data_IF_564103241534
#
_entry.id   IF_564103241534
#
_cell.length_a   1.000
_cell.length_b   1.000
_cell.length_c   1.000
_cell.angle_alpha   90.00
_cell.angle_beta   90.00
_cell.angle_gamma   90.00
#
_symmetry.space_group_name_H-M   'P 1'
#
loop_
_entity.id
_entity.type
_entity.pdbx_description
1 polymer ?
#
# COMPACT_ATOMS: atom_id res chain seq x y z
N UNK A 1 -53.69 -14.18 -72.58
CA UNK A 1 -53.48 -12.84 -72.84
C UNK A 1 -52.33 -12.46 -71.81
N UNK A 2 -51.03 -12.91 -72.55
CA UNK A 2 -49.81 -12.24 -71.96
C UNK A 2 -49.10 -11.10 -72.49
N UNK A 3 -48.99 -10.49 -71.72
CA UNK A 3 -48.35 -8.50 -72.05
C UNK A 3 -47.16 -9.17 -71.73
N UNK A 4 -46.24 -9.04 -72.79
CA UNK A 4 -44.77 -8.56 -72.29
C UNK A 4 -44.67 -7.19 -71.77
N UNK A 5 -44.14 -7.07 -70.34
CA UNK A 5 -43.70 -5.95 -69.99
C UNK A 5 -42.08 -5.45 -70.47
N UNK A 6 -41.96 -4.76 -71.50
CA UNK A 6 -40.79 -4.20 -71.63
C UNK A 6 -40.52 -2.95 -70.97
N UNK A 7 -39.37 -2.58 -70.45
CA UNK A 7 -39.26 -1.70 -69.54
C UNK A 7 -38.83 -1.96 -68.21
N UNK A 8 -38.18 -3.68 -67.61
CA UNK A 8 -37.56 -3.23 -66.20
C UNK A 8 -36.52 -2.70 -66.47
N UNK A 9 -35.95 -1.06 -66.63
CA UNK A 9 -35.11 -0.78 -66.30
C UNK A 9 -34.26 -1.29 -65.10
N UNK A 10 -33.37 -1.66 -65.39
CA UNK A 10 -32.11 -1.25 -64.21
C UNK A 10 -32.20 -0.61 -63.17
N UNK A 11 -32.52 -0.40 -61.85
CA UNK A 11 -32.45 1.30 -61.46
C UNK A 11 -31.17 1.55 -61.46
N UNK A 12 -30.00 0.97 -61.51
CA UNK A 12 -28.76 1.31 -61.04
C UNK A 12 -28.49 1.94 -60.01
N UNK A 13 -28.97 2.00 -59.24
CA UNK A 13 -29.31 2.20 -57.81
C UNK A 13 -28.32 1.40 -56.27
N UNK A 14 -27.64 2.13 -56.45
CA UNK A 14 -26.23 1.53 -55.37
C UNK A 14 -27.36 1.93 -54.09
N UNK A 15 -26.69 1.07 -53.58
CA UNK A 15 -27.37 0.77 -51.50
C UNK A 15 -26.47 2.06 -50.60
N UNK A 16 -27.13 3.09 -50.39
CA UNK A 16 -27.03 4.03 -49.66
C UNK A 16 -25.96 3.47 -48.41
N UNK A 17 -26.13 2.60 -48.24
CA UNK A 17 -26.21 1.77 -46.35
C UNK A 17 -25.27 0.49 -46.82
N UNK A 18 -24.65 -0.14 -46.32
CA UNK A 18 -23.93 -1.31 -46.40
C UNK A 18 -23.28 -1.30 -45.04
N UNK A 19 -23.35 -2.79 -44.75
CA UNK A 19 -22.50 -3.45 -43.20
C UNK A 19 -21.38 -4.46 -43.94
N UNK A 20 -20.68 -4.97 -43.29
CA UNK A 20 -19.62 -5.37 -43.14
C UNK A 20 -19.38 -6.36 -42.21
N UNK A 21 -19.38 -7.33 -41.97
CA UNK A 21 -18.79 -8.01 -40.99
C UNK A 21 -17.54 -8.93 -41.13
N UNK A 22 -16.92 -9.52 -40.06
CA UNK A 22 -15.34 -10.59 -40.12
C UNK A 22 -15.91 -11.81 -40.43
N UNK A 23 -15.25 -12.45 -40.50
CA UNK A 23 -15.17 -13.88 -40.35
C UNK A 23 -14.94 -14.13 -38.29
N UNK A 24 -15.16 -14.91 -37.59
CA UNK A 24 -14.93 -15.05 -36.03
C UNK A 24 -13.91 -15.73 -36.50
N UNK A 25 -12.85 -15.16 -35.22
CA UNK A 25 -11.48 -15.54 -34.70
C UNK A 25 -11.69 -16.01 -33.51
N UNK A 26 -10.81 -17.00 -33.51
CA UNK A 26 -11.22 -18.17 -31.46
C UNK A 26 -9.65 -17.88 -31.16
N UNK A 27 -9.84 -17.11 -30.32
CA UNK A 27 -9.11 -17.07 -29.29
C UNK A 27 -8.80 -18.06 -28.17
N UNK A 28 -7.49 -18.38 -27.60
CA UNK A 28 -7.21 -19.19 -27.03
C UNK A 28 -7.48 -19.08 -24.89
N UNK A 29 -7.95 -17.64 -25.35
CA UNK A 29 -8.59 -17.37 -24.16
C UNK A 29 -9.72 -16.13 -23.86
N UNK A 30 -10.49 -16.11 -22.78
CA UNK A 30 -11.64 -14.85 -22.90
C UNK A 30 -10.68 -13.50 -22.66
N UNK A 31 -11.21 -12.86 -23.82
CA UNK A 31 -11.22 -11.24 -23.69
C UNK A 31 -12.32 -10.56 -23.29
N UNK A 32 -11.42 -9.66 -22.21
CA UNK A 32 -12.62 -8.72 -21.50
C UNK A 32 -12.07 -7.38 -21.90
N UNK A 33 -11.26 -7.09 -22.70
CA UNK A 33 -10.98 -6.13 -23.57
C UNK A 33 -10.96 -6.10 -24.79
N UNK A 34 -11.16 -5.42 -25.75
CA UNK A 34 -10.97 -5.07 -27.07
C UNK A 34 -10.28 -4.06 -27.61
N UNK A 35 -9.47 -3.35 -28.14
CA UNK A 35 -8.95 -2.33 -29.03
C UNK A 35 -8.85 -2.59 -30.09
N UNK A 36 -9.96 -1.69 -31.32
CA UNK A 36 -10.29 -1.71 -32.80
C UNK A 36 -9.40 -0.05 -32.78
N UNK A 37 -8.74 -0.23 -33.83
CA UNK A 37 -7.82 0.64 -34.17
C UNK A 37 -7.97 0.50 -35.81
N UNK A 38 -7.67 1.79 -36.66
CA UNK A 38 -7.77 1.58 -37.82
C UNK A 38 -5.95 2.23 -38.65
N UNK A 39 -4.97 1.63 -39.01
CA UNK A 39 -3.62 1.86 -38.88
C UNK A 39 -3.64 3.70 -40.60
N UNK A 40 -3.09 4.32 -39.99
CA UNK A 40 -3.59 6.01 -40.47
C UNK A 40 -2.72 6.01 -41.39
N UNK A 41 -1.94 4.57 -41.67
CA UNK A 41 -1.05 5.13 -43.31
C UNK A 41 -1.63 4.72 -44.37
N UNK A 42 -3.10 4.13 -44.27
CA UNK A 42 -3.76 3.39 -45.37
C UNK A 42 -5.05 4.64 -45.82
N UNK A 43 -5.59 3.28 -46.42
CA UNK A 43 -6.67 3.90 -47.47
C UNK A 43 -8.19 5.07 -47.19
N UNK A 44 -7.86 5.78 -47.28
CA UNK A 44 -8.94 7.24 -46.42
C UNK A 44 -10.48 6.23 -47.01
N UNK A 45 -11.36 6.66 -45.83
CA UNK A 45 -12.71 6.12 -46.43
C UNK A 45 -13.44 7.07 -47.37
N UNK A 46 -13.86 7.05 -47.98
CA UNK A 46 -14.05 7.70 -49.23
C UNK A 46 -14.97 9.11 -48.78
N UNK A 47 -14.88 10.09 -49.17
CA UNK A 47 -15.85 11.24 -49.09
C UNK A 47 -16.86 11.25 -49.01
N UNK A 48 -17.81 12.34 -48.13
CA UNK A 48 -19.00 11.56 -47.66
C UNK A 48 -19.72 10.50 -47.39
N UNK A 49 -18.79 9.59 -46.75
CA UNK A 49 -19.09 8.27 -46.57
C UNK A 49 -18.75 7.51 -44.63
N UNK A 50 -19.26 7.53 -43.82
CA UNK A 50 -19.14 7.11 -42.43
C UNK A 50 -19.34 5.83 -42.13
N UNK A 51 -18.63 5.69 -40.96
CA UNK A 51 -18.41 4.33 -40.13
C UNK A 51 -18.86 4.24 -39.15
N UNK A 52 -20.02 3.29 -38.55
CA UNK A 52 -20.06 3.19 -37.20
C UNK A 52 -19.49 1.79 -36.67
N UNK A 53 -18.45 1.77 -36.35
CA UNK A 53 -17.81 0.52 -35.79
C UNK A 53 -18.23 -0.08 -34.39
N UNK A 54 -18.41 -2.17 -34.72
CA UNK A 54 -18.38 -3.01 -33.87
C UNK A 54 -17.82 -3.86 -33.24
N UNK A 55 -17.77 -4.27 -32.15
CA UNK A 55 -16.82 -5.25 -31.91
C UNK A 55 -17.39 -6.55 -31.03
N UNK A 56 -17.36 -7.52 -31.02
CA UNK A 56 -17.81 -8.68 -29.86
C UNK A 56 -16.78 -9.94 -29.45
N UNK A 57 -16.83 -10.50 -28.68
CA UNK A 57 -16.30 -11.54 -28.14
C UNK A 57 -16.89 -12.91 -28.13
N UNK A 58 -18.29 -12.31 -28.87
CA UNK A 58 -19.38 -13.52 -28.45
C UNK A 58 -19.85 -13.58 -30.41
N UNK A 59 -20.96 -14.95 -30.53
CA UNK A 59 -21.57 -15.24 -31.42
C UNK A 59 -22.69 -14.34 -32.04
N UNK A 60 -23.10 -13.70 -31.17
CA UNK A 60 -24.41 -12.76 -31.51
C UNK A 60 -24.45 -11.09 -30.97
N UNK A 61 -23.71 -10.71 -29.41
CA UNK A 61 -23.95 -9.72 -29.06
C UNK A 61 -22.88 -8.48 -29.96
N UNK A 62 -23.18 -7.23 -29.98
CA UNK A 62 -22.46 -6.71 -30.25
C UNK A 62 -21.74 -5.11 -29.67
N UNK A 63 -20.92 -4.57 -29.55
CA UNK A 63 -20.53 -3.67 -28.75
C UNK A 63 -20.26 -2.42 -29.73
N UNK A 64 -20.75 -1.17 -29.41
CA UNK A 64 -20.27 -0.38 -30.61
C UNK A 64 -19.00 0.44 -29.44
N UNK A 65 -17.93 0.41 -30.84
CA UNK A 65 -16.65 1.36 -30.44
C UNK A 65 -16.93 2.53 -30.79
N UNK A 66 -17.25 3.56 -29.70
CA UNK A 66 -17.12 5.30 -29.82
C UNK A 66 -16.26 5.95 -29.50
N UNK A 67 -14.69 5.07 -29.44
CA UNK A 67 -13.56 5.64 -30.38
C UNK A 67 -12.75 5.23 -30.38
N UNK A 68 -11.97 4.94 -31.82
CA UNK A 68 -11.23 4.30 -32.17
C UNK A 68 -9.61 4.27 -31.05
N UNK A 69 -8.98 3.30 -31.34
CA UNK A 69 -7.36 3.35 -30.81
C UNK A 69 -7.62 3.46 -28.99
N UNK A 70 -8.73 3.08 -28.41
CA UNK A 70 -9.13 3.20 -26.81
C UNK A 70 -9.61 1.41 -26.58
N UNK A 71 -8.83 1.17 -25.45
CA UNK A 71 -9.45 -0.02 -25.09
C UNK A 71 -11.65 -0.19 -24.33
N UNK A 72 -11.56 -1.20 -24.86
CA UNK A 72 -13.46 -1.13 -24.51
C UNK A 72 -13.49 -2.43 -23.67
N UNK A 73 -14.15 -1.93 -22.54
CA UNK A 73 -14.63 -2.95 -21.57
C UNK A 73 -16.04 -3.42 -21.92
N UNK A 74 -15.83 -4.97 -21.88
CA UNK A 74 -16.81 -5.88 -22.36
C UNK A 74 -17.98 -5.90 -21.47
N UNK A 75 -17.31 -5.97 -20.80
CA UNK A 75 -18.58 -6.54 -19.10
C UNK A 75 -18.92 -7.75 -19.61
N UNK A 76 -20.21 -7.95 -19.35
CA UNK A 76 -20.65 -9.50 -19.54
C UNK A 76 -20.35 -9.95 -20.98
N UNK A 77 -20.15 -9.18 -21.62
CA UNK A 77 -20.02 -9.69 -23.22
C UNK A 77 -18.78 -10.10 -23.21
N UNK A 78 -18.14 -9.97 -22.48
CA UNK A 78 -16.65 -11.19 -22.98
C UNK A 78 -16.64 -12.73 -23.39
N UNK A 79 -15.54 -12.90 -23.93
CA UNK A 79 -15.53 -14.12 -24.49
C UNK A 79 -14.67 -14.73 -25.62
N UNK A 80 -14.31 -15.63 -26.00
CA UNK A 80 -13.08 -16.58 -26.64
C UNK A 80 -13.23 -16.06 -28.86
N UNK A 81 -14.50 -15.49 -28.75
CA UNK A 81 -14.94 -15.09 -30.12
C UNK A 81 -15.01 -14.12 -30.67
N UNK A 82 -13.43 -13.36 -31.62
CA UNK A 82 -13.42 -12.09 -31.85
C UNK A 82 -14.17 -11.90 -32.86
N UNK A 83 -15.33 -10.62 -33.21
CA UNK A 83 -15.50 -10.61 -34.60
C UNK A 83 -15.56 -8.86 -34.48
N UNK A 84 -15.83 -8.02 -36.00
CA UNK A 84 -15.89 -6.60 -36.18
C UNK A 84 -16.87 -6.85 -36.98
N UNK A 85 -17.85 -5.68 -36.92
CA UNK A 85 -18.90 -5.40 -37.53
C UNK A 85 -18.56 -3.78 -38.31
N UNK A 86 -18.77 -3.24 -39.43
CA UNK A 86 -18.60 -2.14 -39.89
C UNK A 86 -19.99 -1.84 -40.22
N UNK A 87 -21.02 -0.31 -40.33
CA UNK A 87 -22.00 0.03 -40.96
C UNK A 87 -21.85 1.20 -41.18
N UNK A 88 -21.80 1.26 -42.91
CA UNK A 88 -21.35 2.33 -43.71
C UNK A 88 -23.12 2.82 -44.14
N UNK A 89 -22.33 4.40 -44.27
CA UNK A 89 -23.72 5.37 -44.69
C UNK A 89 -22.77 6.39 -45.41
N UNK A 90 -23.61 6.30 -46.67
CA UNK A 90 -23.02 7.14 -48.11
C UNK A 90 -23.94 8.39 -48.28
N UNK A 91 -23.67 9.61 -48.77
CA UNK A 91 -24.24 10.42 -49.43
C UNK A 91 -24.38 10.23 -50.95
N UNK A 92 -23.09 9.32 -51.27
CA UNK A 92 -23.25 9.07 -52.61
C UNK A 92 -23.79 8.14 -53.52
N UNK A 93 -25.49 8.47 -54.06
CA UNK A 93 -25.99 7.54 -54.37
C UNK A 93 -25.39 6.83 -55.76
N UNK A 94 -24.22 6.81 -55.96
CA UNK A 94 -24.28 6.34 -57.38
C UNK A 94 -22.75 4.85 -57.05
N UNK A 95 -22.64 4.86 -55.99
CA UNK A 95 -21.86 4.07 -55.68
C UNK A 95 -21.75 2.95 -54.02
N UNK A 96 -21.74 2.03 -53.89
CA UNK A 96 -21.98 1.33 -52.53
C UNK A 96 -20.91 1.34 -51.75
N UNK A 97 -20.70 1.94 -50.82
CA UNK A 97 -19.74 2.25 -49.66
C UNK A 97 -19.31 0.93 -49.57
N UNK A 98 -17.38 1.17 -49.58
CA UNK A 98 -16.43 -0.01 -49.13
C UNK A 98 -16.17 0.13 -47.82
N UNK A 99 -15.65 -0.46 -47.00
CA UNK A 99 -14.09 -0.33 -45.70
C UNK A 99 -13.20 -0.47 -46.66
N UNK A 100 -12.22 0.83 -46.72
CA UNK A 100 -10.75 1.25 -47.09
C UNK A 100 -10.26 1.13 -46.06
N UNK A 101 -10.09 0.88 -45.48
CA UNK A 101 -8.82 0.80 -44.20
C UNK A 101 -8.62 -0.05 -43.83
N UNK A 102 -7.60 -0.73 -43.15
CA UNK A 102 -7.42 -2.12 -42.64
C UNK A 102 -7.53 -1.69 -41.22
N UNK A 103 -7.96 -2.89 -40.46
CA UNK A 103 -8.86 -2.84 -39.17
C UNK A 103 -7.56 -3.40 -38.13
N UNK A 104 -7.61 -2.98 -37.44
CA UNK A 104 -6.36 -3.99 -36.61
C UNK A 104 -7.50 -4.32 -35.17
N UNK A 105 -7.30 -5.41 -35.00
CA UNK A 105 -7.71 -5.52 -33.43
C UNK A 105 -6.61 -6.41 -32.59
N UNK A 106 -6.98 -5.65 -31.63
CA UNK A 106 -6.06 -6.23 -29.92
C UNK A 106 -6.86 -6.89 -28.63
N UNK A 107 -6.49 -7.78 -28.38
CA UNK A 107 -7.27 -8.29 -27.33
C UNK A 107 -6.55 -8.05 -25.76
N UNK A 108 -7.07 -7.84 -24.84
CA UNK A 108 -6.70 -8.55 -23.54
C UNK A 108 -7.57 -9.10 -22.54
N UNK A 109 -7.10 -9.71 -21.54
CA UNK A 109 -7.38 -10.39 -20.73
C UNK A 109 -7.61 -9.90 -19.42
N UNK A 110 -8.50 -9.35 -18.43
CA UNK A 110 -8.06 -8.52 -17.21
C UNK A 110 -7.25 -9.50 -16.32
N UNK A 111 -6.09 -8.59 -15.89
CA UNK A 111 -5.71 -9.75 -14.99
C UNK A 111 -6.76 -10.45 -13.31
N UNK A 112 -5.97 -11.25 -13.01
CA UNK A 112 -6.51 -12.23 -12.03
C UNK A 112 -6.33 -11.18 -10.53
N UNK A 113 -7.12 -11.27 -9.61
CA UNK A 113 -7.40 -10.58 -8.40
C UNK A 113 -5.74 -10.77 -8.10
N UNK A 114 -4.92 -10.14 -7.63
CA UNK A 114 -3.88 -10.30 -6.78
C UNK A 114 -3.70 -11.11 -5.82
N UNK A 115 -2.58 -11.95 -5.49
CA UNK A 115 -2.24 -13.04 -4.27
C UNK A 115 -2.12 -12.10 -3.16
N UNK A 116 -3.22 -12.22 -2.17
CA UNK A 116 -2.41 -11.31 -0.79
C UNK A 116 -1.48 -12.18 0.04
N UNK A 117 -0.36 -12.05 0.26
CA UNK A 117 0.68 -12.10 1.50
C UNK A 117 0.98 -11.53 2.76
N UNK A 118 -0.40 -11.86 3.57
CA UNK A 118 -0.76 -11.39 5.04
C UNK A 118 -0.11 -12.29 6.13
N UNK A 119 0.26 -11.69 7.04
CA UNK A 119 0.12 -12.54 8.52
C UNK A 119 -1.28 -12.95 8.73
N UNK A 120 -1.23 -14.08 9.27
CA UNK A 120 -2.65 -15.21 10.04
C UNK A 120 -3.05 -13.85 11.31
N UNK A 121 -4.23 -13.97 11.29
CA UNK A 121 -4.75 -13.09 12.34
C UNK A 121 -5.21 -13.75 13.97
N UNK A 122 -3.74 -15.26 13.85
CA UNK A 122 -4.44 -15.77 14.84
C UNK A 122 -3.26 -16.68 15.10
N UNK A 123 -2.77 -17.39 16.18
CA UNK A 123 -1.44 -18.37 16.02
C UNK A 123 -0.25 -17.62 16.64
N UNK A 124 0.79 -18.27 17.05
CA UNK A 124 2.42 -17.66 17.62
C UNK A 124 3.04 -16.53 17.05
N UNK A 125 2.61 -16.98 15.06
CA UNK A 125 2.87 -16.12 13.72
C UNK A 125 1.91 -14.80 13.18
N UNK A 126 0.94 -14.55 13.95
CA UNK A 126 0.13 -13.95 14.07
C UNK A 126 0.64 -12.13 13.59
N UNK A 127 0.10 -11.61 13.18
CA UNK A 127 -0.16 -10.23 12.91
C UNK A 127 1.63 -9.38 12.16
N UNK A 128 1.48 -8.30 11.96
CA UNK A 128 2.51 -7.53 11.84
C UNK A 128 3.42 -7.19 13.25
N UNK A 129 4.06 -6.69 13.61
CA UNK A 129 4.77 -6.64 14.71
C UNK A 129 5.41 -4.90 14.34
N UNK A 130 4.57 -4.03 13.33
CA UNK A 130 5.11 -2.94 13.05
C UNK A 130 3.74 -2.18 13.09
N UNK A 131 3.75 -0.81 13.18
CA UNK A 131 3.10 0.42 13.24
C UNK A 131 2.76 0.80 11.60
N UNK A 132 4.08 0.67 10.66
CA UNK A 132 4.01 0.62 9.14
C UNK A 132 4.08 -0.40 8.86
N UNK A 133 2.87 -1.67 8.11
CA UNK A 133 3.25 -2.83 7.91
C UNK A 133 3.20 -2.58 6.00
N UNK A 134 4.24 -3.36 5.86
CA UNK A 134 4.53 -3.58 4.64
C UNK A 134 3.27 -4.94 3.90
N UNK A 135 3.07 -4.08 2.99
CA UNK A 135 1.61 -5.32 2.35
C UNK A 135 2.03 -6.02 0.86
N UNK A 136 2.31 -7.07 1.12
CA UNK A 136 3.12 -8.02 -0.65
C UNK A 136 1.66 -8.48 -1.18
N UNK A 137 2.07 -8.29 -1.84
CA UNK A 137 0.79 -9.24 -3.43
C UNK A 137 1.89 -10.31 -4.36
N UNK A 138 1.04 -11.37 -5.12
CA UNK A 138 1.69 -11.98 -6.44
C UNK A 138 0.59 -11.38 -7.04
N UNK A 139 0.85 -10.81 -8.35
CA UNK A 139 0.38 -10.18 -9.43
C UNK A 139 0.54 -12.07 -10.83
N UNK A 140 -0.91 -12.01 -11.38
CA UNK A 140 -1.03 -13.18 -12.62
C UNK A 140 -2.14 -12.43 -13.20
N UNK A 141 -1.44 -12.67 -14.45
CA UNK A 141 -2.39 -12.15 -15.26
C UNK A 141 -2.38 -13.17 -16.33
N UNK A 142 -3.76 -13.40 -16.94
CA UNK A 142 -4.24 -14.72 -17.70
C UNK A 142 -2.97 -14.90 -19.18
N UNK A 143 -2.55 -13.69 -19.70
CA UNK A 143 -2.01 -13.57 -20.83
C UNK A 143 -0.44 -13.61 -20.54
N UNK A 144 0.13 -14.29 -21.43
CA UNK A 144 1.68 -14.36 -21.32
C UNK A 144 2.16 -14.01 -21.78
N UNK A 145 3.55 -13.69 -20.26
CA UNK A 145 4.31 -11.98 -20.76
C UNK A 145 3.74 -10.50 -20.45
N UNK A 146 2.48 -10.71 -20.11
CA UNK A 146 1.76 -9.30 -19.20
C UNK A 146 2.48 -9.63 -17.90
N UNK A 147 3.27 -8.06 -17.59
CA UNK A 147 3.50 -7.86 -16.38
C UNK A 147 2.63 -6.62 -15.30
N UNK A 148 2.84 -6.10 -14.37
CA UNK A 148 2.07 -5.38 -13.88
C UNK A 148 2.63 -4.21 -14.19
N UNK A 149 1.47 -2.99 -14.84
CA UNK A 149 2.11 -1.78 -14.97
C UNK A 149 1.46 -0.91 -13.73
N UNK A 150 0.66 -1.23 -12.72
CA UNK A 150 0.18 -0.20 -11.54
C UNK A 150 -0.23 -1.05 -11.02
N UNK A 151 -0.52 -0.31 -9.71
CA UNK A 151 -1.22 -0.86 -8.60
C UNK A 151 -2.03 0.03 -7.82
N UNK A 152 -3.00 -0.26 -6.64
CA UNK A 152 -3.51 0.54 -5.75
C UNK A 152 -4.00 0.15 -4.52
N UNK A 153 -3.25 0.35 -3.67
CA UNK A 153 -3.44 -0.03 -2.23
C UNK A 153 -4.55 0.33 -0.71
N UNK A 154 -5.86 0.28 -0.79
CA UNK A 154 -6.91 0.66 0.32
C UNK A 154 -6.58 0.25 1.45
N UNK A 155 -6.42 0.50 2.57
CA UNK A 155 -6.39 0.28 4.35
C UNK A 155 -7.64 0.77 4.46
N UNK A 156 -8.75 -0.63 5.32
CA UNK A 156 -9.52 -0.12 6.15
C UNK A 156 -9.54 -0.77 7.30
N UNK A 157 -10.19 0.39 8.20
CA UNK A 157 -10.43 0.01 9.36
C UNK A 157 -12.00 0.14 9.70
N UNK A 158 -12.50 -0.94 10.65
CA UNK A 158 -14.04 -0.57 11.01
C UNK A 158 -14.74 -0.70 9.16
N UNK A 159 -14.47 -1.06 8.51
CA UNK A 159 -15.10 -1.06 7.47
C UNK A 159 -14.85 0.77 6.54
N UNK A 160 -13.91 1.69 7.16
CA UNK A 160 -13.86 3.40 6.66
C UNK A 160 -12.50 2.87 6.22
N UNK A 161 -12.41 3.65 5.06
CA UNK A 161 -10.41 3.97 4.60
C UNK A 161 -9.85 4.48 5.37
N UNK A 162 -8.91 3.82 5.87
CA UNK A 162 -7.95 5.23 6.60
C UNK A 162 -6.18 5.37 5.59
N UNK A 163 -6.63 4.63 4.82
CA UNK A 163 -5.30 5.10 3.78
C UNK A 163 -5.79 4.79 2.83
N UNK A 164 -5.73 5.75 1.47
CA UNK A 164 -5.82 4.90 0.14
C UNK A 164 -4.36 5.41 -0.54
N UNK A 165 -3.73 4.52 -1.56
CA UNK A 165 -2.20 4.88 -2.32
C UNK A 165 -2.65 5.63 -3.43
N UNK A 166 -4.13 5.98 -3.57
CA UNK A 166 -4.22 5.73 -5.30
C UNK A 166 -3.74 5.11 -6.63
N UNK A 167 -3.86 5.53 -7.35
CA UNK A 167 -3.34 4.91 -8.24
C UNK A 167 -1.43 5.43 -8.56
N UNK A 168 -0.79 4.56 -8.27
CA UNK A 168 0.72 4.38 -8.49
C UNK A 168 1.16 3.27 -9.78
N UNK A 169 1.83 4.09 -10.75
CA UNK A 169 2.35 3.55 -11.91
C UNK A 169 3.85 2.44 -11.27
N UNK A 170 3.97 1.32 -12.18
CA UNK A 170 5.19 0.47 -11.94
C UNK A 170 4.63 -1.11 -11.71
N UNK A 171 5.76 -1.92 -11.36
CA UNK A 171 5.77 -2.96 -11.24
C UNK A 171 5.87 -3.75 -9.77
N UNK A 172 5.89 -2.49 -8.94
CA UNK A 172 6.33 -2.85 -7.66
C UNK A 172 5.40 -3.65 -7.09
N UNK A 173 5.59 -5.06 -6.52
CA UNK A 173 4.88 -6.41 -5.66
C UNK A 173 4.44 -5.93 -3.91
N UNK A 174 4.41 -4.53 -3.42
CA UNK A 174 4.73 -4.12 -2.08
C UNK A 174 4.06 -2.85 -1.59
N UNK A 175 3.83 -2.24 -0.32
CA UNK A 175 3.39 -0.90 -0.69
C UNK A 175 3.27 -1.29 1.12
N UNK A 176 4.15 -0.32 1.85
CA UNK A 176 4.42 0.24 3.14
C UNK A 176 2.74 1.27 3.42
N UNK A 177 2.27 0.89 4.87
CA UNK A 177 1.31 1.45 4.91
C UNK A 177 1.70 2.72 6.42
N UNK A 178 1.23 3.50 6.24
CA UNK A 178 1.71 4.68 6.91
C UNK A 178 3.41 4.84 7.08
N UNK A 179 4.26 5.15 5.67
CA UNK A 179 5.68 4.96 5.74
C UNK A 179 5.88 6.12 6.91
N UNK A 180 5.77 7.30 7.09
CA UNK A 180 6.09 8.02 7.63
C UNK A 180 5.63 7.94 9.21
N UNK A 181 5.21 7.28 9.67
CA UNK A 181 4.57 6.86 10.90
C UNK A 181 3.48 7.59 11.28
N UNK A 182 2.65 8.77 11.00
CA UNK A 182 1.56 9.65 11.07
C UNK A 182 1.46 8.96 12.48
N UNK A 183 0.93 7.54 12.43
CA UNK A 183 0.10 6.89 13.70
C UNK A 183 -1.22 6.74 13.20
N UNK A 184 -1.66 6.76 11.76
CA UNK A 184 -2.80 6.55 11.30
C UNK A 184 -3.87 5.38 11.59
N UNK A 185 -2.67 4.03 11.83
CA UNK A 185 -3.29 2.89 11.99
C UNK A 185 -3.75 2.98 13.80
N UNK A 186 -2.93 3.54 14.44
CA UNK A 186 -3.08 3.71 16.16
C UNK A 186 -4.50 5.04 16.36
N UNK A 187 -4.75 5.82 15.74
CA UNK A 187 -5.88 6.22 15.34
C UNK A 187 -7.16 5.77 15.47
N UNK A 188 -7.26 4.85 14.77
CA UNK A 188 -8.68 3.98 14.64
C UNK A 188 -9.16 3.22 15.83
N UNK A 189 -7.93 2.83 16.79
CA UNK A 189 -8.90 1.94 18.15
C UNK A 189 -9.04 0.51 17.92
N UNK A 190 -8.54 0.59 16.44
CA UNK A 190 -8.68 -1.33 16.46
C UNK A 190 -6.78 -1.59 16.19
N UNK A 191 -7.05 -3.00 16.08
CA UNK A 191 -5.43 -3.65 15.82
C UNK A 191 -5.99 -4.69 14.61
N UNK A 192 -6.98 -4.94 13.78
CA UNK A 192 -7.20 -5.81 12.68
C UNK A 192 -7.61 -4.43 11.55
N UNK A 193 -7.58 -4.78 10.83
CA UNK A 193 -7.70 -3.86 9.06
C UNK A 193 -8.05 -4.95 8.38
N UNK A 194 -8.67 -4.44 7.07
CA UNK A 194 -8.72 -5.12 5.96
C UNK A 194 -7.67 -4.48 4.62
N UNK A 195 -6.86 -5.11 3.97
CA UNK A 195 -6.26 -4.31 2.92
C UNK A 195 -7.13 -5.09 1.42
N UNK A 196 -7.34 -3.72 0.54
CA UNK A 196 -8.10 -4.23 -0.63
C UNK A 196 -6.64 -4.01 -1.56
N UNK A 197 -6.50 -4.71 -2.62
CA UNK A 197 -5.30 -4.42 -3.88
C UNK A 197 -5.99 -4.50 -4.76
N UNK A 198 -5.67 -3.61 -5.97
CA UNK A 198 -6.45 -3.76 -6.92
C UNK A 198 -4.61 -3.36 -8.03
N UNK A 199 -4.42 -4.53 -8.78
CA UNK A 199 -3.32 -4.50 -9.42
C UNK A 199 -3.91 -3.98 -10.75
N UNK A 200 -2.69 -2.95 -12.05
CA UNK A 200 -2.89 -2.96 -13.45
C UNK A 200 -1.98 -3.90 -13.67
N UNK A 201 -2.28 -4.09 -15.63
CA UNK A 201 -1.24 -4.80 -16.40
C UNK A 201 -0.73 -3.66 -16.91
N UNK A 202 0.05 -4.16 -18.15
CA UNK A 202 1.32 -3.28 -18.90
C UNK A 202 0.56 -2.25 -19.68
N UNK A 203 -1.02 -2.81 -19.92
CA UNK A 203 -1.97 -1.70 -21.32
C UNK A 203 -2.65 -1.10 -19.84
N UNK A 204 -2.83 -1.18 -18.70
CA UNK A 204 -3.73 -0.34 -17.73
C UNK A 204 -4.97 -0.79 -17.90
N UNK A 205 -5.31 -2.10 -17.52
CA UNK A 205 -6.70 -2.86 -16.98
C UNK A 205 -6.71 -3.31 -15.72
N UNK A 206 -6.76 -2.78 -15.06
CA UNK A 206 -7.39 -3.20 -13.81
C UNK A 206 -8.02 -4.82 -13.43
N UNK A 207 -7.37 -4.97 -12.41
CA UNK A 207 -7.76 -6.23 -11.78
C UNK A 207 -8.91 -5.96 -11.19
N UNK A 208 -9.93 -7.04 -10.59
CA UNK A 208 -10.92 -7.45 -9.36
C UNK A 208 -9.92 -6.79 -8.19
N UNK A 209 -10.58 -6.11 -7.21
CA UNK A 209 -9.63 -6.02 -5.46
C UNK A 209 -9.74 -7.79 -4.99
N UNK A 210 -8.26 -7.49 -4.82
CA UNK A 210 -8.06 -8.77 -3.72
C UNK A 210 -8.29 -8.12 -2.11
N UNK A 211 -9.05 -8.76 -1.41
CA UNK A 211 -9.38 -8.44 -0.12
C UNK A 211 -8.74 -9.54 1.04
N UNK A 212 -8.24 -8.61 2.10
CA UNK A 212 -7.39 -9.78 2.90
C UNK A 212 -7.56 -8.74 4.00
N UNK A 213 -7.86 -9.52 5.44
CA UNK A 213 -7.99 -9.04 6.72
C UNK A 213 -6.43 -9.37 7.69
N UNK A 214 -5.59 -8.52 8.12
CA UNK A 214 -4.17 -8.55 8.91
C UNK A 214 -4.15 -8.20 10.06
N UNK A 215 -3.90 -7.84 11.02
CA UNK A 215 -3.71 -7.36 12.36
C UNK A 215 -2.51 -6.82 12.99
N UNK A 216 -2.23 -5.93 13.42
CA UNK A 216 -0.94 -5.44 13.77
C UNK A 216 -1.10 -5.41 15.59
N UNK A 217 0.44 -5.88 15.68
CA UNK A 217 1.02 -5.85 17.59
C UNK A 217 2.17 -5.33 17.22
N UNK A 218 2.30 -3.52 17.68
CA UNK A 218 3.52 -2.67 17.52
C UNK A 218 3.36 -1.52 18.84
N UNK A 219 4.53 -1.15 19.17
CA UNK A 219 4.91 0.27 19.68
C UNK A 219 4.99 1.17 18.67
N UNK A 220 4.10 2.28 18.81
CA UNK A 220 4.31 3.84 17.90
C UNK A 220 4.92 4.64 18.43
N UNK A 221 5.61 5.62 17.71
CA UNK A 221 5.98 7.11 17.94
C UNK A 221 6.59 7.43 19.31
N UNK A 222 7.59 6.75 20.28
CA UNK A 222 7.98 7.23 21.43
C UNK A 222 8.35 8.50 21.32
N UNK A 223 8.19 8.99 22.66
CA UNK A 223 8.10 10.37 22.89
C UNK A 223 9.10 10.79 23.92
N UNK A 224 9.92 11.19 24.27
CA UNK A 224 10.77 11.48 25.41
C UNK A 224 10.24 13.22 25.97
N UNK A 225 10.17 12.72 27.24
CA UNK A 225 10.35 14.25 28.53
C UNK A 225 11.52 14.15 29.00
N UNK A 226 12.09 15.44 29.28
CA UNK A 226 13.20 15.49 29.54
C UNK A 226 13.37 16.69 30.90
N UNK A 227 13.43 16.47 32.12
CA UNK A 227 13.89 17.84 32.76
C UNK A 227 15.21 18.25 33.30
N UNK A 228 15.70 17.46 32.80
CA UNK A 228 17.13 18.62 32.85
C UNK A 228 18.48 17.84 31.55
N UNK A 229 18.49 19.09 30.64
CA UNK A 229 17.96 20.13 30.72
C UNK A 229 16.30 20.09 29.77
N UNK A 230 15.57 20.80 30.07
CA UNK A 230 13.93 20.81 29.84
C UNK A 230 13.69 20.80 28.35
N UNK A 231 13.78 19.61 27.79
CA UNK A 231 13.21 19.13 26.39
C UNK A 231 11.67 18.04 26.52
N UNK A 232 11.66 18.09 25.08
CA UNK A 232 10.65 17.15 24.40
C UNK A 232 10.03 16.92 23.22
N UNK A 233 10.42 15.88 22.43
CA UNK A 233 10.69 15.76 21.07
C UNK A 233 10.20 14.26 20.65
N UNK A 234 9.22 13.79 19.87
CA UNK A 234 9.58 12.59 19.32
C UNK A 234 10.79 12.03 18.92
N UNK A 235 11.24 10.89 19.12
CA UNK A 235 12.02 9.96 18.84
C UNK A 235 11.80 9.79 17.46
N UNK A 236 12.23 10.02 16.02
CA UNK A 236 12.34 9.87 15.24
C UNK A 236 11.81 8.65 14.76
N UNK A 237 11.73 7.47 13.95
CA UNK A 237 12.34 6.47 13.12
C UNK A 237 13.34 6.56 11.94
N UNK A 238 14.05 5.40 12.20
CA UNK A 238 15.54 5.51 12.56
C UNK A 238 16.45 6.43 12.71
N UNK A 239 16.20 6.91 13.78
CA UNK A 239 16.95 8.21 14.13
C UNK A 239 18.13 7.70 14.45
N UNK A 240 19.59 8.35 14.12
CA UNK A 240 20.54 8.02 14.95
C UNK A 240 21.04 8.92 16.04
N UNK A 241 22.49 8.36 16.62
CA UNK A 241 22.51 9.12 17.74
C UNK A 241 22.30 10.41 18.41
N UNK A 242 22.98 11.41 16.95
CA UNK A 242 23.48 12.39 16.84
C UNK A 242 21.59 13.13 16.88
N UNK A 243 20.51 12.27 16.55
CA UNK A 243 19.27 12.45 16.60
C UNK A 243 18.66 12.40 17.68
N UNK A 244 19.22 11.63 19.07
CA UNK A 244 18.49 11.41 20.10
C UNK A 244 18.46 12.47 20.94
N UNK A 245 17.43 12.68 21.56
CA UNK A 245 16.89 13.35 22.87
C UNK A 245 18.29 13.27 24.14
N UNK A 246 18.90 14.44 24.58
CA UNK A 246 19.71 14.39 25.40
C UNK A 246 19.26 14.79 27.14
N UNK A 247 19.87 14.31 27.97
CA UNK A 247 20.12 14.16 29.33
C UNK A 247 20.92 14.05 29.93
N UNK A 248 21.27 14.46 31.19
CA UNK A 248 22.03 14.89 32.24
C UNK A 248 22.03 13.01 32.93
N UNK A 249 23.45 12.78 33.27
CA UNK A 249 23.65 11.66 34.49
C UNK A 249 22.57 11.72 35.50
N UNK A 250 21.76 10.32 35.31
CA UNK A 250 20.85 10.90 36.56
C UNK A 250 19.53 11.74 36.72
N UNK A 251 19.37 12.23 35.83
CA UNK A 251 18.59 12.90 35.28
C UNK A 251 17.03 12.08 34.74
N UNK A 252 15.72 12.71 35.16
CA UNK A 252 14.57 11.92 34.94
C UNK A 252 14.48 11.52 33.94
N UNK A 253 14.04 10.97 32.82
CA UNK A 253 13.24 10.64 31.80
C UNK A 253 11.52 9.93 31.82
N UNK A 254 11.19 11.06 31.13
CA UNK A 254 9.42 10.02 30.88
C UNK A 254 9.63 9.88 29.23
N UNK A 255 9.25 8.53 29.03
CA UNK A 255 8.88 7.85 27.52
C UNK A 255 7.36 8.05 27.65
N UNK A 256 6.72 8.07 26.80
CA UNK A 256 4.97 8.37 26.28
C UNK A 256 5.16 7.33 24.92
N UNK A 257 4.65 6.40 25.01
CA UNK A 257 4.82 5.49 23.76
C UNK A 257 3.33 4.89 23.42
N UNK A 258 2.78 5.54 22.25
CA UNK A 258 1.71 4.55 21.55
C UNK A 258 2.00 3.31 21.82
N UNK A 259 0.54 2.46 21.08
CA UNK A 259 0.68 0.99 21.16
C UNK A 259 -0.38 0.54 20.32
N UNK A 260 -0.78 -0.37 19.21
CA UNK A 260 -1.47 -1.16 18.54
C UNK A 260 -1.79 -2.07 19.19
N UNK A 261 -2.51 -2.83 19.66
CA UNK A 261 -3.13 -3.94 20.06
C UNK A 261 -2.32 -4.51 21.03
N UNK A 262 -1.31 -3.69 21.85
CA UNK A 262 -0.43 -4.17 23.08
C UNK A 262 -1.82 -4.13 24.49
N UNK A 263 -1.91 -5.11 24.72
CA UNK A 263 -2.41 -5.38 26.56
C UNK A 263 -1.64 -5.33 27.53
N UNK A 264 -0.57 -6.17 27.89
CA UNK A 264 0.11 -5.72 28.32
C UNK A 264 1.53 -5.54 27.91
N UNK A 265 2.98 -4.48 28.97
CA UNK A 265 3.83 -3.88 28.01
C UNK A 265 4.86 -4.20 29.41
N UNK A 266 6.19 -4.36 28.82
CA UNK A 266 6.94 -4.63 29.97
C UNK A 266 8.44 -3.76 28.61
N UNK A 267 9.27 -2.67 30.05
CA UNK A 267 10.07 -1.76 29.39
C UNK A 267 11.14 -2.19 29.86
N UNK A 268 12.59 -1.91 28.96
CA UNK A 268 13.75 -2.18 29.42
C UNK A 268 14.71 -0.90 29.13
N UNK A 269 15.48 -0.47 29.61
CA UNK A 269 16.14 0.70 29.57
C UNK A 269 17.59 0.61 29.73
N UNK A 270 18.61 -0.50 28.95
CA UNK A 270 20.25 -0.87 29.80
C UNK A 270 21.16 0.43 29.02
N UNK A 271 22.08 0.20 29.67
CA UNK A 271 23.39 1.75 29.35
C UNK A 271 24.48 0.47 29.83
N UNK A 272 25.27 0.65 28.78
CA UNK A 272 26.73 0.01 29.37
C UNK A 272 26.18 -1.38 29.37
N UNK A 273 26.93 -1.73 30.77
CA UNK A 273 26.18 -3.39 31.29
C UNK A 273 25.31 -3.10 32.65
N UNK A 274 25.06 -1.88 32.30
CA UNK A 274 23.77 -1.92 33.77
C UNK A 274 22.33 -1.48 32.78
N UNK A 275 21.36 -1.63 33.91
CA UNK A 275 19.87 -0.93 33.65
C UNK A 275 19.55 0.43 34.06
N UNK A 276 18.85 1.14 33.99
CA UNK A 276 18.00 2.05 34.55
C UNK A 276 17.17 1.51 35.36
N UNK A 277 17.15 2.83 36.57
CA UNK A 277 16.34 2.61 37.36
C UNK A 277 14.48 2.90 37.05
N UNK A 278 14.09 1.96 36.79
CA UNK A 278 12.22 2.68 36.48
C UNK A 278 11.39 2.90 37.77
N UNK A 279 10.77 3.89 38.00
CA UNK A 279 10.10 4.38 38.59
C UNK A 279 9.06 4.03 38.43
N UNK A 280 8.18 3.17 39.23
CA UNK A 280 6.94 2.66 39.86
C UNK A 280 6.47 1.90 38.74
N UNK A 281 5.46 1.03 38.32
CA UNK A 281 4.96 0.50 37.10
C UNK A 281 4.63 1.40 35.85
N UNK A 282 4.58 0.68 34.98
CA UNK A 282 4.21 1.47 33.33
C UNK A 282 2.94 1.74 33.68
N UNK A 283 2.44 2.61 32.88
CA UNK A 283 0.90 3.52 33.60
C UNK A 283 0.58 3.48 32.28
N UNK A 284 -0.76 3.25 31.84
CA UNK A 284 -1.85 3.09 30.98
C UNK A 284 -2.19 4.79 31.16
N UNK A 285 -1.95 5.84 30.06
CA UNK A 285 -2.20 7.25 30.72
C UNK A 285 -3.63 7.86 29.18
N UNK A 286 -3.84 6.44 28.10
CA UNK A 286 -4.89 6.55 27.11
C UNK A 286 -5.34 5.61 26.98
N UNK A 287 -6.14 5.25 26.62
CA UNK A 287 -7.03 3.94 26.03
C UNK A 287 -8.37 4.18 24.97
N UNK A 288 -7.84 3.77 23.45
CA UNK A 288 -8.76 4.22 22.07
C UNK A 288 -9.14 2.35 21.90
N UNK A 289 -9.98 2.20 21.81
CA UNK A 289 -9.90 0.45 21.84
C UNK A 289 -9.23 -0.64 22.40
N UNK A 290 -8.71 -1.47 21.16
CA UNK A 290 -7.21 -2.18 21.63
C UNK A 290 -6.21 -1.26 21.85
N UNK A 291 -5.90 0.06 21.21
CA UNK A 291 -5.00 0.99 21.03
C UNK A 291 -4.60 1.41 22.36
N UNK A 292 -3.30 1.37 22.91
CA UNK A 292 -3.08 2.61 24.53
C UNK A 292 -1.90 2.75 24.15
N UNK A 293 -1.45 4.37 25.18
CA UNK A 293 -0.82 5.12 25.31
C UNK A 293 0.38 4.56 26.73
N UNK A 294 0.88 4.50 26.82
CA UNK A 294 2.03 4.31 28.13
C UNK A 294 3.07 5.29 28.22
N UNK A 295 2.62 5.44 29.88
CA UNK A 295 4.04 6.25 30.35
C UNK A 295 5.01 5.77 31.22
N UNK A 296 6.02 5.77 30.84
CA UNK A 296 7.33 5.34 31.72
C UNK A 296 8.35 6.05 32.35
N UNK A 297 8.68 5.94 33.30
CA UNK A 297 9.72 6.83 33.86
C UNK A 297 10.76 6.50 34.58
N UNK A 298 12.43 6.62 34.01
CA UNK A 298 13.22 5.98 34.44
C UNK A 298 14.15 7.08 34.44
N UNK A 299 15.75 6.88 35.09
CA UNK A 299 16.55 7.57 35.52
C UNK A 299 18.04 6.63 35.30
N UNK A 300 19.01 7.19 34.55
CA UNK A 300 20.72 6.83 35.02
C UNK A 300 21.34 6.80 36.05
N UNK A 301 22.57 6.02 36.36
CA UNK A 301 23.37 6.19 37.42
C UNK A 301 24.08 7.96 37.28
N UNK A 302 23.61 8.84 38.22
CA UNK A 302 24.13 10.11 38.37
C UNK A 302 26.09 10.27 38.48
N UNK A 303 26.44 8.95 38.91
CA UNK A 303 27.91 9.08 38.61
C UNK A 303 28.56 9.20 37.39
N UNK A 304 29.14 10.44 36.74
CA UNK A 304 30.01 10.21 35.46
C UNK A 304 30.76 8.94 35.16
N UNK A 305 31.48 8.47 36.16
CA UNK A 305 32.59 7.63 36.39
C UNK A 305 31.81 6.06 36.31
N UNK A 306 30.57 5.99 36.01
CA UNK A 306 29.54 4.82 36.12
C UNK A 306 28.90 4.91 34.90
N UNK A 307 27.99 6.05 34.35
CA UNK A 307 27.62 6.69 33.60
C UNK A 307 28.02 7.86 32.40
N UNK A 308 29.34 7.61 32.15
CA UNK A 308 30.00 9.14 31.23
C UNK A 308 29.45 9.74 30.30
N UNK A 309 29.53 10.72 30.21
CA UNK A 309 29.11 11.56 28.66
C UNK A 309 29.64 10.77 27.66
N UNK A 310 28.18 11.36 26.70
CA UNK A 310 27.97 10.00 25.41
C UNK A 310 27.21 8.75 25.66
N UNK A 311 27.03 7.99 27.16
CA UNK A 311 26.45 6.99 27.01
C UNK A 311 24.65 7.38 26.27
N UNK A 312 25.14 6.14 26.00
CA UNK A 312 23.04 5.51 25.05
C UNK A 312 22.94 4.92 25.71
N UNK A 313 21.49 5.07 26.18
CA UNK A 313 19.77 4.27 26.99
C UNK A 313 19.21 4.02 25.72
N UNK A 314 19.51 2.45 25.51
CA UNK A 314 19.19 1.70 24.53
C UNK A 314 17.34 1.12 25.46
N UNK A 315 16.72 0.61 24.77
CA UNK A 315 15.26 -0.02 24.69
C UNK A 315 14.19 -0.79 24.48
N UNK A 316 14.21 -1.52 25.06
CA UNK A 316 13.44 -2.89 24.74
C UNK A 316 11.85 -3.07 25.20
N UNK A 317 11.15 -2.79 24.19
CA UNK A 317 9.69 -2.58 24.99
C UNK A 317 9.43 -4.10 24.19
N UNK A 318 8.94 -4.89 25.25
CA UNK A 318 7.95 -5.85 24.95
C UNK A 318 6.52 -5.61 25.28
N UNK A 319 5.58 -7.17 24.54
CA UNK A 319 4.01 -6.62 25.04
C UNK A 319 3.73 -7.73 24.44
N UNK A 320 2.40 -7.98 25.30
CA UNK A 320 1.97 -9.36 25.18
C UNK A 320 2.59 -10.99 25.17
N UNK A 321 3.51 -10.45 25.98
CA UNK A 321 3.90 -12.02 26.33
C UNK A 321 5.53 -11.72 25.20
N UNK A 322 5.34 -10.94 24.29
CA UNK A 322 6.22 -10.98 22.93
C UNK A 322 7.45 -10.01 23.48
N UNK A 323 8.95 -10.44 23.42
CA UNK A 323 9.58 -9.72 23.48
C UNK A 323 10.04 -8.52 21.76
N UNK A 324 10.81 -7.89 22.47
CA UNK A 324 11.31 -6.79 21.86
C UNK A 324 10.48 -6.31 20.62
N UNK A 325 9.37 -5.83 21.04
CA UNK A 325 7.98 -5.49 19.85
C UNK A 325 8.57 -4.26 18.96
N UNK A 326 9.53 -3.66 19.69
CA UNK A 326 10.22 -1.92 19.90
C UNK A 326 11.84 -2.02 19.91
N UNK A 327 12.48 -1.98 19.41
CA UNK A 327 13.79 -1.86 19.68
C UNK A 327 14.75 -0.34 19.42
N UNK A 328 15.62 0.29 20.33
CA UNK A 328 15.90 1.35 20.34
C UNK A 328 17.39 1.22 20.67
N UNK A 329 17.89 0.91 19.93
CA UNK A 329 19.78 0.38 19.78
C UNK A 329 20.48 0.70 19.04
N UNK A 330 21.77 0.13 19.25
CA UNK A 330 22.72 0.71 17.87
C UNK A 330 23.05 -0.35 17.20
N UNK A 331 22.11 -1.78 17.32
CA UNK A 331 22.30 -2.81 16.87
C UNK A 331 21.86 -2.84 15.19
N UNK A 332 22.71 -3.12 14.40
CA UNK A 332 22.05 -3.12 13.09
C UNK A 332 21.15 -4.56 12.72
N UNK A 333 20.29 -5.06 12.49
CA UNK A 333 19.36 -5.59 12.18
C UNK A 333 19.64 -6.33 11.11
N UNK A 334 19.59 -8.10 11.04
CA UNK A 334 19.91 -8.94 10.08
C UNK A 334 19.21 -8.56 8.82
N UNK A 335 19.88 -8.96 7.28
CA UNK A 335 18.93 -8.57 6.11
C UNK A 335 17.50 -9.08 6.29
N UNK A 336 16.81 -8.50 5.58
CA UNK A 336 15.59 -8.75 5.50
C UNK A 336 15.09 -9.76 4.77
N UNK A 337 14.34 -10.90 5.19
CA UNK A 337 13.67 -12.09 4.92
C UNK A 337 13.12 -12.08 3.66
N UNK A 338 13.23 -12.68 2.16
CA UNK A 338 12.42 -12.82 1.31
C UNK A 338 11.15 -13.67 1.37
N UNK A 339 11.19 -14.71 2.38
CA UNK A 339 10.27 -15.69 2.42
C UNK A 339 10.13 -16.12 3.96
N UNK A 340 8.96 -17.09 4.41
CA UNK A 340 9.08 -17.53 5.53
C UNK A 340 8.08 -15.87 6.24
N UNK A 341 8.02 -16.09 7.75
CA UNK A 341 7.60 -15.20 8.25
C UNK A 341 8.41 -13.56 8.45
N UNK A 342 8.84 -12.87 7.11
CA UNK A 342 8.89 -12.18 6.85
C UNK A 342 8.11 -10.91 7.73
N UNK A 343 7.08 -10.75 7.83
CA UNK A 343 6.52 -9.48 8.67
C UNK A 343 6.77 -9.60 9.98
N UNK A 344 7.80 -10.56 10.60
CA UNK A 344 8.06 -10.53 12.07
C UNK A 344 9.71 -9.83 12.44
N UNK A 345 10.30 -9.75 11.45
CA UNK A 345 11.24 -9.13 10.32
C UNK A 345 12.07 -8.09 11.90
N UNK A 346 13.26 -8.68 12.51
CA UNK A 346 14.18 -7.31 13.62
C UNK A 346 13.78 -6.11 12.90
N UNK A 347 14.54 -5.94 11.86
CA UNK A 347 14.54 -4.20 11.23
C UNK A 347 12.64 -3.80 11.26
N UNK A 348 11.83 -4.35 11.18
CA UNK A 348 10.42 -3.28 11.44
C UNK A 348 10.50 -3.07 12.66
N UNK A 349 10.68 -4.05 13.98
CA UNK A 349 10.64 -3.60 15.22
C UNK A 349 12.11 -2.83 15.68
N UNK A 350 12.80 -2.55 15.17
CA UNK A 350 14.01 -1.38 15.66
C UNK A 350 13.67 -0.03 14.57
N UNK A 351 13.35 0.67 15.97
CA UNK A 351 13.19 2.15 15.96
C UNK A 351 14.06 3.17 15.79
N UNK A 352 15.06 3.33 16.59
CA UNK A 352 16.23 4.25 16.98
C UNK A 352 17.16 3.78 17.22
N UNK A 353 18.12 4.52 17.41
CA UNK A 353 19.74 3.87 17.93
C UNK A 353 19.93 3.71 19.43
N UNK A 354 18.64 4.67 20.03
CA UNK A 354 18.89 4.56 21.38
C UNK A 354 17.42 5.51 21.74
N UNK A 355 17.13 5.70 23.04
CA UNK A 355 16.24 6.62 23.52
C UNK A 355 16.33 7.85 24.16
N UNK A 356 17.86 8.09 24.58
CA UNK A 356 18.57 8.89 25.18
C UNK A 356 19.90 8.92 25.14
N UNK A 357 20.40 10.06 24.72
CA UNK A 357 22.23 10.05 24.91
C UNK A 357 22.47 11.10 26.36
N UNK A 358 23.43 10.78 27.23
CA UNK A 358 23.78 10.73 28.21
C UNK A 358 25.01 12.16 28.57
N UNK A 359 24.72 13.26 29.06
CA UNK A 359 25.77 14.43 29.10
C UNK A 359 26.01 14.37 30.00
N UNK A 360 26.85 15.51 30.33
CA UNK A 360 27.06 15.50 32.13
C UNK A 360 26.40 15.24 33.37
N UNK A 361 26.78 15.07 34.63
CA UNK A 361 26.27 15.02 35.78
C UNK A 361 24.98 15.59 35.83
N UNK A 362 23.83 15.50 36.50
CA UNK A 362 22.93 16.13 37.56
C UNK A 362 23.40 16.97 38.67
N UNK A 363 24.47 16.71 38.83
CA UNK A 363 25.40 16.95 40.25
C UNK A 363 25.80 18.21 40.26
N UNK A 364 26.25 18.67 38.79
CA UNK A 364 26.29 19.71 38.53
C UNK A 364 25.39 21.10 38.57
N UNK A 365 24.26 20.32 38.69
CA UNK A 365 23.04 21.66 38.73
C UNK A 365 22.33 21.94 40.12
N UNK A 366 22.40 20.27 41.12
CA UNK A 366 21.94 20.40 42.40
C UNK A 366 23.24 20.58 43.62
N UNK A 367 22.76 21.64 43.91
CA UNK A 367 23.41 21.97 45.42
C UNK A 367 22.80 21.57 46.76
N UNK A 368 23.03 20.10 47.43
CA UNK A 368 23.03 20.02 48.49
C UNK A 368 23.12 20.52 49.77
N UNK A 369 22.78 21.29 50.21
CA UNK A 369 23.02 21.84 52.12
C UNK A 369 22.55 20.72 52.80
N UNK A 370 23.50 20.14 53.67
CA UNK A 370 23.59 19.25 54.78
C UNK A 370 22.78 20.11 55.68
N UNK A 371 21.97 20.85 56.45
CA UNK A 371 22.03 21.60 57.89
C UNK A 371 22.07 20.38 58.78
N UNK A 372 23.21 20.83 59.39
CA UNK A 372 23.53 19.99 60.62
C UNK A 372 22.72 20.88 62.12
N UNK A 373 21.93 20.09 62.65
CA UNK A 373 20.89 19.94 63.89
C UNK A 373 22.27 20.04 64.77
N UNK A 374 22.35 21.71 65.73
CA UNK A 374 23.15 21.46 67.23
C UNK A 374 22.74 20.27 67.62
N UNK A 375 23.25 19.51 68.29
CA UNK A 375 23.38 19.14 69.84
C UNK A 375 23.31 19.95 70.70
N UNK A 376 22.64 20.02 71.47
CA UNK A 376 22.23 20.52 72.89
C UNK A 376 23.46 19.46 73.95
N UNK A 377 24.09 19.49 74.39
CA UNK A 377 25.38 19.37 75.40
C UNK A 377 24.57 19.16 76.49
#
# INVERSE_FOLDING_TARGET
>A
MSKNIEGLQDIGLYVPQAAAESKIYNLAREATHIKLFIDPELKPQEEGTSITWYVSAQPDEWVEVKELGKWIDLGEKKGTQIKWKAVLKTENRQKTPIVNPDIVIVTNSKPNPPILELPPITGNDMCYLTSSPEIRWKFSDPDPGDTQGGMQVIIKANGTVVEDSGYIPGEASSYIVDINSTGKLYNTGTNIFTAEVITYDSVGVPSDPAVGQFCVIAFDRPYAEIITPASSSFIPRNANVSQLPSTKAGGLVTIKVFSIGVDTAEFKFPYLTRDSNIVGKPAVIETQGANKRWEIKFFTDANTDICPDGTIVNGYFNGNGRPDLMILDQKTPAEKPTEGTWWQWEGYRKWADGVVQIGESVFNNWSVILQGSKRDE
#
